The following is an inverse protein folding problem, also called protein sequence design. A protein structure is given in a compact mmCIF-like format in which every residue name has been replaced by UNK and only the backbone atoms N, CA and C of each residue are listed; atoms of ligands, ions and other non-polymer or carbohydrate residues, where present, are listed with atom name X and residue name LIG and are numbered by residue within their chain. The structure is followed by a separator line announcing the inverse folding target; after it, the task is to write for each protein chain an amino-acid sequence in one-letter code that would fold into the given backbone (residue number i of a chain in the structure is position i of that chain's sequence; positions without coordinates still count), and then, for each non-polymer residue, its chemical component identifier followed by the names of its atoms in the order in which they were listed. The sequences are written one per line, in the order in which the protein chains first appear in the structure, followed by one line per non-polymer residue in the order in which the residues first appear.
data_IF_548182396648
#
_entry.id   IF_548182396648
#
_cell.length_a   1.000
_cell.length_b   1.000
_cell.length_c   1.000
_cell.angle_alpha   90.00
_cell.angle_beta   90.00
_cell.angle_gamma   90.00
#
_symmetry.space_group_name_H-M   'P 1'
#
loop_
_entity.id
_entity.type
_entity.pdbx_description
1 polymer ?
#
# COMPACT_ATOMS: atom_id res chain seq x y z
N UNK A 1 6.62 -8.40 -18.19
CA UNK A 1 6.28 -7.47 -16.81
C UNK A 1 6.65 -8.55 -15.84
N UNK A 2 7.25 -8.58 -14.95
CA UNK A 2 8.07 -9.16 -13.71
C UNK A 2 6.77 -8.64 -12.48
N UNK A 3 6.04 -9.53 -11.72
CA UNK A 3 5.38 -9.19 -10.42
C UNK A 3 6.74 -9.35 -9.63
N UNK A 4 6.66 -8.33 -8.87
CA UNK A 4 7.62 -8.16 -8.00
C UNK A 4 7.05 -8.18 -6.43
N UNK A 5 7.22 -9.54 -5.84
CA UNK A 5 6.55 -9.61 -4.00
C UNK A 5 7.47 -9.48 -3.10
N UNK A 6 7.00 -7.94 -2.27
CA UNK A 6 7.93 -7.19 -1.56
C UNK A 6 7.21 -7.70 -0.22
N UNK A 7 8.41 -7.86 1.08
CA UNK A 7 8.10 -8.48 2.02
C UNK A 7 7.97 -7.15 3.19
N UNK A 8 9.23 -5.71 2.73
CA UNK A 8 9.80 -5.34 3.64
C UNK A 8 10.83 -4.30 2.67
N UNK A 9 11.43 -3.03 3.74
CA UNK A 9 12.31 -2.68 2.82
C UNK A 9 13.67 -3.22 2.07
N UNK A 10 14.08 -4.13 2.81
CA UNK A 10 15.86 -5.44 2.39
C UNK A 10 14.70 -5.37 0.82
N UNK A 11 13.80 -5.43 0.38
CA UNK A 11 12.77 -6.35 -0.90
C UNK A 11 13.35 -4.74 -1.93
N UNK A 12 12.89 -3.66 -0.83
CA UNK A 12 13.24 -2.75 -2.18
C UNK A 12 13.95 -1.97 -2.21
N UNK A 13 15.17 -2.28 -1.71
CA UNK A 13 16.67 -1.99 -1.96
C UNK A 13 17.20 -2.86 -2.96
N UNK A 14 17.07 -4.29 -2.61
CA UNK A 14 16.96 -5.32 -3.97
C UNK A 14 16.95 -5.04 -5.35
N UNK A 15 15.33 -4.84 -5.15
CA UNK A 15 15.09 -4.36 -6.14
C UNK A 15 15.35 -3.12 -7.12
N UNK A 16 15.99 -1.99 -6.09
CA UNK A 16 16.31 -0.92 -6.59
C UNK A 16 17.88 -1.35 -7.54
N UNK A 17 18.48 -2.18 -6.76
CA UNK A 17 19.82 -2.58 -7.34
C UNK A 17 19.94 -3.35 -7.95
N UNK A 18 18.73 -3.94 -8.37
CA UNK A 18 18.58 -4.71 -9.63
C UNK A 18 18.00 -3.48 -10.72
N UNK A 19 17.63 -2.48 -10.75
CA UNK A 19 17.32 -2.12 -11.63
C UNK A 19 18.39 -0.95 -12.17
N UNK A 20 19.43 -0.51 -11.29
CA UNK A 20 20.35 -0.06 -11.13
C UNK A 20 21.84 -0.56 -11.88
N UNK A 21 21.59 -1.79 -11.91
CA UNK A 21 22.14 -2.83 -12.72
C UNK A 21 22.31 -2.90 -14.30
N UNK A 22 21.21 -2.19 -14.89
CA UNK A 22 20.75 -2.35 -16.56
C UNK A 22 20.16 -0.33 -16.71
N UNK A 23 21.00 0.49 -16.28
CA UNK A 23 21.29 1.76 -16.50
C UNK A 23 20.41 2.44 -18.26
N UNK A 24 20.70 1.37 -19.20
CA UNK A 24 20.05 1.60 -20.70
C UNK A 24 18.33 1.06 -21.04
N UNK A 25 18.08 0.25 -19.49
CA UNK A 25 16.70 0.48 -19.33
C UNK A 25 15.93 1.17 -18.87
N UNK A 26 14.70 0.69 -19.24
CA UNK A 26 13.26 2.13 -18.65
C UNK A 26 12.43 1.14 -18.21
N UNK A 27 12.44 -0.14 -17.40
CA UNK A 27 11.54 -0.82 -17.01
C UNK A 27 10.20 0.02 -16.85
N UNK A 28 9.21 -1.19 -16.89
CA UNK A 28 7.83 -0.90 -16.00
C UNK A 28 7.75 -1.76 -14.84
N UNK A 29 7.26 -0.96 -13.54
CA UNK A 29 7.58 -2.39 -12.74
C UNK A 29 6.45 -2.29 -12.42
N UNK A 30 5.64 -3.67 -11.53
CA UNK A 30 4.53 -3.92 -11.56
C UNK A 30 4.73 -4.03 -9.82
N UNK A 31 4.44 -3.82 -9.13
CA UNK A 31 4.67 -4.18 -7.27
C UNK A 31 3.74 -4.70 -7.04
N UNK A 32 3.41 -5.67 -6.24
CA UNK A 32 1.78 -6.20 -5.36
C UNK A 32 2.56 -5.54 -3.86
N UNK A 33 0.85 -5.79 -3.20
CA UNK A 33 1.12 -5.46 -1.77
C UNK A 33 2.27 -5.65 -0.82
N UNK A 34 2.65 -5.27 -0.02
CA UNK A 34 3.89 -5.32 0.92
C UNK A 34 3.30 -6.07 1.83
N UNK A 35 3.85 -7.71 2.10
CA UNK A 35 3.87 -8.75 3.20
C UNK A 35 2.76 -8.84 3.12
N UNK A 36 1.88 -9.17 4.71
CA UNK A 36 0.54 -9.61 4.77
C UNK A 36 -0.88 -8.68 4.28
N UNK A 37 -0.55 -7.54 3.87
CA UNK A 37 -1.21 -6.39 3.97
C UNK A 37 -2.25 -6.17 2.74
N UNK A 38 -2.52 -7.35 1.84
CA UNK A 38 -3.74 -7.91 1.28
C UNK A 38 -4.98 -8.53 1.95
N UNK A 39 -4.26 -9.77 2.58
CA UNK A 39 -5.01 -10.39 3.47
C UNK A 39 -5.59 -9.75 4.92
N UNK A 40 -4.43 -9.14 5.05
CA UNK A 40 -5.48 -7.98 6.49
C UNK A 40 -6.17 -6.89 5.94
N UNK A 41 -6.04 -5.95 4.74
CA UNK A 41 -7.07 -5.39 4.08
C UNK A 41 -8.50 -6.04 4.23
N UNK A 42 -8.28 -7.00 3.50
CA UNK A 42 -9.77 -7.98 2.84
C UNK A 42 -9.92 -8.83 4.36
N UNK A 43 -9.32 -8.94 5.17
CA UNK A 43 -9.85 -9.08 6.46
C UNK A 43 -10.61 -7.94 7.24
N UNK A 44 -9.72 -6.61 7.01
CA UNK A 44 -10.46 -5.53 7.67
C UNK A 44 -12.23 -4.91 7.00
N UNK A 45 -12.12 -5.52 5.60
CA UNK A 45 -13.71 -5.28 5.02
C UNK A 45 -14.24 -6.04 5.45
N UNK A 46 -14.30 -7.55 5.79
CA UNK A 46 -15.31 -8.60 6.04
C UNK A 46 -15.28 -7.81 7.36
N UNK A 47 -14.81 -7.80 8.73
CA UNK A 47 -15.25 -7.16 9.81
C UNK A 47 -15.97 -5.79 9.79
N UNK A 48 -15.59 -5.24 8.96
CA UNK A 48 -16.33 -3.67 8.81
C UNK A 48 -17.55 -4.44 8.42
N UNK A 49 -17.86 -5.12 7.39
CA UNK A 49 -19.59 -5.47 6.71
C UNK A 49 -20.46 -6.43 7.67
N UNK A 50 -19.34 -6.90 8.64
CA UNK A 50 -20.16 -7.72 9.69
C UNK A 50 -20.76 -7.39 10.43
N UNK A 51 -19.57 -6.46 11.37
CA UNK A 51 -20.18 -5.90 12.59
C UNK A 51 -20.24 -4.52 12.95
N UNK A 52 -21.07 -4.00 13.96
CA UNK A 52 -21.18 -2.71 14.22
C UNK A 52 -19.90 -2.13 14.98
N UNK A 53 -19.14 -2.86 14.79
CA UNK A 53 -17.35 -2.05 15.57
C UNK A 53 -16.89 -1.28 14.86
N UNK A 54 -16.86 -0.57 16.05
CA UNK A 54 -15.99 1.01 15.08
C UNK A 54 -14.86 0.50 14.68
N UNK A 55 -14.38 1.49 13.04
CA UNK A 55 -13.81 1.15 12.03
C UNK A 55 -12.33 1.57 12.78
N UNK A 56 -12.03 2.34 14.06
CA UNK A 56 -10.93 2.47 15.27
C UNK A 56 -10.36 1.01 15.65
N UNK A 57 -11.24 0.39 15.86
CA UNK A 57 -10.72 -1.02 17.18
C UNK A 57 -10.62 -2.01 15.48
N UNK A 58 -10.33 -1.98 14.27
CA UNK A 58 -9.95 -3.27 13.37
C UNK A 58 -7.94 -3.05 13.13
N UNK A 59 -7.50 -3.89 14.30
CA UNK A 59 -6.23 -4.31 14.33
C UNK A 59 -5.62 -4.36 13.15
N UNK A 60 -6.19 -4.75 11.88
CA UNK A 60 -5.50 -5.16 10.86
C UNK A 60 -4.84 -3.55 9.94
N UNK A 61 -5.61 -2.55 10.14
CA UNK A 61 -4.92 -1.06 9.97
C UNK A 61 -3.89 -0.86 10.92
N UNK A 62 -3.62 -1.00 12.15
CA UNK A 62 -2.64 -0.65 12.53
C UNK A 62 -1.39 -1.48 12.05
N UNK A 63 -1.32 -2.89 12.19
CA UNK A 63 -0.13 -3.77 11.37
C UNK A 63 -0.03 -2.97 10.08
N UNK A 64 -0.95 -2.73 9.40
CA UNK A 64 -0.34 -1.96 7.96
C UNK A 64 0.37 -0.79 7.98
N UNK A 65 -0.13 0.34 8.90
CA UNK A 65 0.22 1.59 9.47
C UNK A 65 1.83 2.01 10.04
N UNK A 66 2.01 0.64 10.74
CA UNK A 66 2.91 0.14 11.22
C UNK A 66 3.85 -0.24 9.92
N UNK A 67 3.86 -1.27 9.37
CA UNK A 67 4.38 -1.75 8.60
C UNK A 67 4.99 -1.11 7.45
N UNK A 68 4.31 -0.38 7.23
CA UNK A 68 4.82 0.60 5.61
C UNK A 68 5.19 1.89 6.54
N UNK A 69 4.98 2.74 7.48
CA UNK A 69 5.88 3.39 8.76
C UNK A 69 7.25 2.89 8.79
N UNK A 70 7.52 1.96 9.30
CA UNK A 70 9.19 0.89 9.57
C UNK A 70 9.59 0.94 8.30
N UNK A 71 8.79 0.54 7.11
CA UNK A 71 9.51 0.50 5.83
C UNK A 71 10.49 2.57 5.37
N UNK A 72 9.31 2.96 5.27
CA UNK A 72 9.56 4.33 5.12
C UNK A 72 10.86 5.55 6.00
N UNK A 73 10.36 4.43 7.30
CA UNK A 73 11.90 5.43 8.42
C UNK A 73 13.42 4.30 7.94
N UNK A 74 13.23 3.19 7.52
CA UNK A 74 14.32 2.11 7.01
C UNK A 74 14.98 3.03 5.64
N UNK A 75 13.69 3.53 5.00
CA UNK A 75 14.25 3.89 3.54
C UNK A 75 14.61 5.54 3.32
N UNK A 76 14.96 5.73 5.16
CA UNK A 76 14.69 7.63 4.99
C UNK A 76 14.14 8.10 4.74
N UNK A 77 12.86 8.46 4.71
CA UNK A 77 11.36 8.66 3.34
C UNK A 77 10.70 9.42 4.13
N UNK A 78 9.94 10.43 3.82
CA UNK A 78 8.21 11.02 4.68
C UNK A 78 7.54 10.31 4.62
N UNK A 79 7.30 9.99 6.39
CA UNK A 79 5.62 9.30 6.31
C UNK A 79 4.67 9.99 5.86
N UNK A 80 4.87 11.67 5.09
CA UNK A 80 3.84 11.84 4.50
C UNK A 80 3.15 11.34 3.50
N UNK A 81 4.16 10.66 2.93
CA UNK A 81 3.88 9.49 1.73
C UNK A 81 2.77 9.13 1.60
N UNK A 82 2.63 8.15 2.91
CA UNK A 82 1.31 7.12 2.69
C UNK A 82 0.11 7.62 3.95
N UNK A 83 0.64 9.10 4.71
CA UNK A 83 -0.81 10.10 5.28
C UNK A 83 -1.49 10.01 4.34
N UNK A 84 -1.89 10.41 3.96
CA UNK A 84 -2.63 10.86 2.79
C UNK A 84 -3.53 9.71 2.64
N UNK A 85 -3.42 8.81 2.28
CA UNK A 85 -4.51 7.34 2.21
C UNK A 85 -4.84 7.21 3.44
N UNK A 86 -4.46 7.35 4.63
CA UNK A 86 -5.00 7.28 5.81
C UNK A 86 -5.75 8.69 6.78
N UNK A 87 -5.43 9.58 6.33
CA UNK A 87 -6.09 10.61 6.72
C UNK A 87 -6.23 12.21 5.87
N UNK A 88 -6.22 11.71 4.64
CA UNK A 88 -6.54 12.90 3.70
C UNK A 88 -8.00 12.54 2.45
N UNK A 89 -8.65 13.35 2.48
CA UNK A 89 -10.00 12.91 1.74
C UNK A 89 -9.43 13.33 -0.11
N UNK A 90 -9.97 12.08 -1.02
CA UNK A 90 -11.49 12.01 -0.90
C UNK A 90 -11.66 10.82 -0.91
N UNK A 91 -10.45 9.64 -0.65
CA UNK A 91 -10.36 8.14 -1.44
C UNK A 91 -9.81 7.55 0.07
N UNK A 92 -9.94 7.47 0.76
CA UNK A 92 -9.31 6.50 2.16
C UNK A 92 -9.64 5.10 2.74
N UNK A 93 -8.94 4.35 3.15
CA UNK A 93 -8.92 3.20 3.61
C UNK A 93 -10.29 3.40 4.88
N UNK A 94 -9.88 3.87 5.80
CA UNK A 94 -11.25 4.56 6.81
C UNK A 94 -12.57 4.42 6.09
N UNK A 95 -12.38 5.59 5.36
CA UNK A 95 -13.57 6.19 4.22
C UNK A 95 -14.15 4.69 4.10
N UNK A 96 -13.41 3.89 3.15
CA UNK A 96 -13.94 2.74 2.32
C UNK A 96 -14.45 1.57 3.37
N UNK A 97 -13.98 1.46 4.42
CA UNK A 97 -14.18 0.71 5.76
C UNK A 97 -15.61 1.14 6.48
N UNK A 98 -15.61 2.71 6.73
CA UNK A 98 -16.72 2.87 7.09
C UNK A 98 -18.10 2.91 5.99
N UNK A 99 -17.70 3.23 4.72
CA UNK A 99 -19.16 2.59 4.19
C UNK A 99 -19.37 1.25 3.92
N UNK A 100 -18.34 0.74 4.17
CA UNK A 100 -18.81 -1.05 4.28
C UNK A 100 -19.72 -1.02 5.67
N UNK A 101 -19.53 -0.42 6.60
CA UNK A 101 -19.41 -0.82 7.76
C UNK A 101 -21.61 -0.59 7.68
N UNK A 102 -21.78 1.08 6.76
CA UNK A 102 -23.24 1.49 6.59
C UNK A 102 -24.20 0.58 5.87
N UNK A 103 -23.16 -0.23 5.14
CA UNK A 103 -23.83 -0.71 3.88
C UNK A 103 -24.38 -2.45 4.33
N UNK A 104 -23.50 -2.59 5.04
CA UNK A 104 -23.36 -3.92 5.54
C UNK A 104 -23.19 -4.96 4.72
N UNK A 105 -22.54 -4.91 3.33
CA UNK A 105 -22.21 -5.84 2.47
C UNK A 105 -20.77 -5.31 2.01
N UNK A 106 -19.92 -6.27 1.55
CA UNK A 106 -18.74 -6.61 0.58
C UNK A 106 -19.06 -7.33 -0.54
N UNK A 107 -19.33 -6.05 -1.71
CA UNK A 107 -19.42 -6.80 -2.94
C UNK A 107 -17.81 -6.98 -3.20
N UNK A 108 -17.50 -7.95 -4.90
CA UNK A 108 -16.28 -7.50 -5.32
C UNK A 108 -15.67 -6.92 -5.72
N UNK A 109 -16.45 -5.58 -5.95
CA UNK A 109 -15.71 -4.17 -6.56
C UNK A 109 -15.25 -3.58 -5.70
N UNK A 110 -16.20 -3.98 -4.56
CA UNK A 110 -15.51 -3.32 -3.16
C UNK A 110 -14.61 -3.86 -2.33
N UNK A 111 -14.33 -5.39 -2.33
CA UNK A 111 -12.79 -6.11 -2.63
C UNK A 111 -11.46 -5.85 -2.78
N UNK A 112 -11.57 -5.80 -4.52
CA UNK A 112 -10.56 -5.42 -5.32
C UNK A 112 -10.35 -3.82 -4.32
N UNK A 113 -11.35 -2.85 -5.01
CA UNK A 113 -10.90 -1.59 -4.08
C UNK A 113 -9.96 -1.37 -2.90
N UNK A 114 -10.27 -2.37 -1.98
CA UNK A 114 -10.09 -2.30 -0.69
C UNK A 114 -8.68 -2.83 -1.14
N UNK A 115 -8.16 -3.83 -1.58
CA UNK A 115 -6.79 -4.28 -1.71
C UNK A 115 -6.08 -3.54 -2.43
N UNK A 116 -6.88 -2.55 -3.42
CA UNK A 116 -6.03 -1.78 -4.42
C UNK A 116 -5.06 -1.11 -3.49
N UNK A 117 -5.57 -0.22 -2.39
CA UNK A 117 -4.95 0.15 -1.39
C UNK A 117 -3.20 -0.32 -0.86
N UNK A 118 -3.25 -1.91 -0.68
CA UNK A 118 -1.70 -1.94 -0.33
C UNK A 118 -0.81 -2.00 -1.74
N UNK A 119 -1.29 -2.54 -3.06
CA UNK A 119 -0.20 -2.00 -4.09
C UNK A 119 -0.31 -0.32 -3.73
N UNK A 120 -1.21 0.15 -4.17
CA UNK A 120 -0.71 2.07 -4.09
C UNK A 120 0.39 2.40 -3.38
N UNK A 121 0.32 1.63 -1.80
CA UNK A 121 1.06 2.14 -0.68
C UNK A 121 2.81 1.73 -1.34
N UNK A 122 2.57 0.38 -1.60
CA UNK A 122 4.07 -0.07 -1.87
C UNK A 122 4.72 0.91 -3.02
N UNK A 123 4.01 0.99 -4.22
CA UNK A 123 4.48 1.76 -5.63
C UNK A 123 4.71 2.66 -4.52
N UNK A 124 3.65 3.57 -4.30
CA UNK A 124 4.09 4.84 -3.87
C UNK A 124 5.21 5.10 -2.93
N UNK A 125 5.93 4.09 -1.95
CA UNK A 125 6.93 4.29 -1.66
C UNK A 125 8.10 3.85 -1.83
N UNK A 126 8.42 2.89 -3.06
CA UNK A 126 8.83 2.91 -4.06
C UNK A 126 9.33 3.46 -4.97
N UNK A 127 8.51 4.44 -5.72
CA UNK A 127 8.84 5.37 -6.57
C UNK A 127 9.31 6.77 -5.70
N UNK A 128 9.19 7.30 -4.42
CA UNK A 128 9.80 7.83 -3.58
C UNK A 128 11.07 7.84 -3.14
N UNK A 129 11.48 6.30 -3.73
CA UNK A 129 12.76 5.82 -2.46
C UNK A 129 13.63 5.83 -3.68
N UNK A 130 13.18 5.72 -5.03
CA UNK A 130 14.08 5.80 -6.55
C UNK A 130 14.18 7.09 -6.48
N UNK A 131 13.42 7.82 -6.03
CA UNK A 131 13.74 9.16 -6.79
C UNK A 131 14.87 9.67 -5.33
N UNK A 132 14.49 9.10 -4.33
CA UNK A 132 15.77 9.55 -3.62
C UNK A 132 17.24 9.31 -3.40
N UNK A 133 17.44 8.03 -4.36
CA UNK A 133 18.58 7.71 -4.87
C UNK A 133 18.95 8.07 -6.20
N UNK A 134 18.61 9.17 -7.17
CA UNK A 134 18.68 9.55 -8.42
C UNK A 134 17.81 8.43 -9.30
N UNK A 135 17.16 7.92 -9.07
CA UNK A 135 16.47 7.18 -10.36
C UNK A 135 15.19 7.68 -10.35
N UNK A 136 14.82 8.73 -11.28
CA UNK A 136 13.84 9.49 -11.71
C UNK A 136 12.58 7.81 -11.97
N UNK A 137 11.57 7.95 -11.27
CA UNK A 137 10.30 7.26 -10.96
C UNK A 137 9.10 7.99 -10.52
N UNK A 138 8.25 7.24 -11.12
CA UNK A 138 6.73 8.14 -11.34
C UNK A 138 5.61 6.89 -11.09
N UNK A 139 5.13 6.59 -9.66
CA UNK A 139 3.58 6.14 -9.40
C UNK A 139 2.47 6.50 -10.29
N UNK A 140 2.25 5.34 -11.08
CA UNK A 140 1.04 5.50 -12.16
C UNK A 140 -0.26 5.13 -11.23
N UNK A 141 -1.22 5.62 -11.55
CA UNK A 141 -2.71 4.90 -10.61
C UNK A 141 -3.41 4.53 -12.36
N UNK A 142 -3.31 3.05 -12.24
CA UNK A 142 -4.70 2.62 -13.49
C UNK A 142 -6.04 3.32 -12.81
#
# INVERSE_FOLDING_TARGET
MSLIRIAGWTALDEVAELILSFPEERPVINLSAMGKTTNKLILAGELASSCCAKVSEIEGLSFIKELHYRTIDELGLDKSLITEMFCRPPKRIRGTLKGLAVMKELTPRQRSYIVSFGECMSARIFAAYLNKIGVKARQFKL
#
